data_IF_925852668208
#
_entry.id   IF_925852668208
#
_cell.length_a   1.000
_cell.length_b   1.000
_cell.length_c   1.000
_cell.angle_alpha   90.00
_cell.angle_beta   90.00
_cell.angle_gamma   90.00
#
_symmetry.space_group_name_H-M   'P 1'
#
loop_
_entity.id
_entity.type
_entity.pdbx_description
1 polymer ?
#
# COMPACT_ATOMS: atom_id res chain seq x y z
N UNK A 1 3.45 -4.28 -6.75
CA UNK A 1 4.67 -3.27 -6.90
C UNK A 1 3.70 -2.01 -6.11
N UNK A 2 3.88 -1.63 -4.72
CA UNK A 2 3.43 -0.42 -3.97
C UNK A 2 3.92 0.97 -4.93
N UNK A 3 3.49 2.00 -5.38
CA UNK A 3 4.09 3.09 -5.90
C UNK A 3 3.60 3.94 -5.42
N UNK A 4 4.43 4.98 -5.37
CA UNK A 4 4.00 6.19 -4.40
C UNK A 4 4.19 7.61 -5.04
N UNK A 5 3.47 7.90 -5.95
CA UNK A 5 3.85 9.15 -6.42
C UNK A 5 3.60 10.34 -5.80
N UNK A 6 4.14 11.46 -4.99
CA UNK A 6 3.34 12.42 -4.66
C UNK A 6 4.10 13.42 -5.59
N UNK A 7 2.64 14.04 -6.15
CA UNK A 7 2.38 15.13 -7.33
C UNK A 7 1.77 16.15 -6.84
N UNK A 8 2.99 17.25 -6.39
CA UNK A 8 2.68 18.87 -5.90
C UNK A 8 3.28 19.99 -6.50
N UNK A 9 3.16 20.92 -7.21
CA UNK A 9 3.33 21.85 -8.01
C UNK A 9 4.42 22.59 -6.76
N UNK A 10 5.14 23.20 -7.06
CA UNK A 10 6.32 23.52 -6.88
C UNK A 10 7.43 23.26 -6.07
N UNK A 11 9.11 23.46 -6.33
CA UNK A 11 10.11 23.07 -5.83
C UNK A 11 10.32 22.12 -4.65
N UNK A 12 9.85 21.52 -3.74
CA UNK A 12 10.10 20.62 -3.23
C UNK A 12 9.47 19.32 -3.33
N UNK A 13 10.67 18.15 -3.97
CA UNK A 13 10.73 17.42 -4.11
C UNK A 13 10.53 16.06 -2.95
N UNK A 14 9.00 15.85 -2.95
CA UNK A 14 8.83 14.49 -1.90
C UNK A 14 9.73 13.12 -2.31
N UNK A 15 9.79 12.50 -1.67
CA UNK A 15 10.26 11.41 -1.39
C UNK A 15 9.45 10.01 -1.91
N UNK A 16 9.48 9.17 -2.80
CA UNK A 16 8.94 8.28 -3.60
C UNK A 16 9.67 7.09 -2.72
N UNK A 17 7.94 6.24 -2.10
CA UNK A 17 8.72 5.10 -1.16
C UNK A 17 7.75 3.78 -1.86
N UNK A 18 7.99 2.94 -2.26
CA UNK A 18 7.86 1.81 -2.95
C UNK A 18 8.67 0.48 -2.04
N UNK A 19 7.27 -0.76 -1.55
CA UNK A 19 7.71 -1.88 -1.60
C UNK A 19 7.23 -3.44 -2.22
N UNK A 20 8.08 -4.10 -2.05
CA UNK A 20 8.41 -5.04 -2.97
C UNK A 20 8.61 -6.63 -2.56
N UNK A 21 8.13 -7.41 -2.53
CA UNK A 21 8.48 -9.06 -2.60
C UNK A 21 9.42 -9.68 -3.12
N UNK A 22 9.69 -9.01 -4.48
CA UNK A 22 9.93 -9.72 -5.76
C UNK A 22 11.49 -8.95 -5.93
N UNK A 23 12.23 -9.24 -5.90
CA UNK A 23 13.99 -8.85 -6.24
C UNK A 23 14.17 -8.66 -7.72
N UNK A 24 13.44 -9.65 -8.52
CA UNK A 24 13.11 -8.92 -9.92
C UNK A 24 12.30 -8.24 -10.29
N UNK A 25 11.49 -8.01 -9.76
CA UNK A 25 10.87 -6.51 -9.95
C UNK A 25 11.40 -5.02 -9.38
N UNK A 26 12.07 -5.20 -8.14
CA UNK A 26 12.85 -4.48 -8.08
C UNK A 26 14.02 -4.01 -8.93
N UNK A 27 15.04 -5.34 -9.16
CA UNK A 27 16.24 -4.26 -9.87
C UNK A 27 15.63 -4.20 -11.20
N UNK A 28 14.51 -4.63 -11.84
CA UNK A 28 13.81 -4.43 -12.61
C UNK A 28 14.01 -2.49 -13.05
N UNK A 29 12.92 -2.23 -12.50
CA UNK A 29 12.65 -0.73 -11.91
C UNK A 29 13.31 0.01 -11.84
N UNK A 30 14.70 -0.55 -10.85
CA UNK A 30 16.14 -0.17 -10.13
C UNK A 30 16.93 0.56 -11.76
N UNK A 31 17.21 -0.76 -12.29
CA UNK A 31 17.91 -0.08 -13.47
C UNK A 31 16.83 0.98 -14.66
N UNK A 32 15.72 0.86 -14.80
CA UNK A 32 15.23 2.00 -15.35
C UNK A 32 15.18 3.23 -14.85
N UNK A 33 15.23 3.10 -13.81
CA UNK A 33 15.17 4.66 -12.73
C UNK A 33 16.61 5.55 -12.90
N UNK A 34 17.54 4.93 -13.39
CA UNK A 34 19.35 4.96 -12.88
C UNK A 34 19.45 6.29 -12.61
N UNK A 35 19.08 8.02 -13.40
CA UNK A 35 18.77 9.33 -13.56
C UNK A 35 18.12 9.77 -12.59
N UNK A 36 17.21 9.39 -11.76
CA UNK A 36 16.33 10.03 -10.57
C UNK A 36 15.98 9.63 -9.71
N UNK A 37 17.03 8.20 -9.40
CA UNK A 37 17.35 7.83 -7.98
C UNK A 37 17.34 7.98 -7.04
N UNK A 38 17.73 9.60 -6.91
CA UNK A 38 18.11 10.25 -5.31
C UNK A 38 16.86 10.36 -4.30
N UNK A 39 15.59 10.08 -5.04
CA UNK A 39 14.09 10.19 -4.21
C UNK A 39 13.83 8.74 -4.38
N UNK A 40 13.99 7.82 -5.22
CA UNK A 40 13.27 6.87 -5.00
C UNK A 40 13.91 5.45 -3.65
N UNK A 41 13.10 5.58 -2.72
CA UNK A 41 13.11 4.58 -2.25
C UNK A 41 13.03 3.32 -2.05
N UNK A 42 13.11 2.22 -2.70
CA UNK A 42 12.46 0.60 -2.54
C UNK A 42 13.68 -0.37 -2.16
N UNK A 43 12.13 -0.68 -1.32
CA UNK A 43 12.32 -1.66 -0.08
C UNK A 43 11.72 -3.21 -0.95
N UNK A 44 13.00 -4.14 -0.49
CA UNK A 44 12.59 -5.60 -0.60
C UNK A 44 12.27 -5.85 0.72
N UNK A 45 11.36 -6.57 0.88
CA UNK A 45 11.08 -6.87 2.05
C UNK A 45 10.76 -9.19 1.90
N UNK A 46 11.36 -9.59 2.48
CA UNK A 46 11.65 -10.85 2.49
C UNK A 46 10.62 -11.74 2.96
N UNK A 47 9.61 -12.54 2.26
CA UNK A 47 8.15 -13.05 2.96
C UNK A 47 8.52 -14.29 2.73
N UNK A 48 9.39 -15.17 2.75
CA UNK A 48 10.11 -16.34 1.95
C UNK A 48 9.92 -17.14 0.60
N UNK A 49 9.58 -17.59 0.23
CA UNK A 49 9.12 -18.15 -0.87
C UNK A 49 8.40 -17.64 -1.78
N UNK A 50 8.34 -17.48 -2.93
CA UNK A 50 7.41 -16.60 -3.31
C UNK A 50 6.81 -17.38 -4.71
N UNK A 51 5.68 -17.10 -5.20
CA UNK A 51 5.15 -17.65 -6.39
C UNK A 51 5.35 -16.43 -7.61
N UNK A 52 3.99 -16.72 -8.77
CA UNK A 52 4.06 -15.65 -9.57
C UNK A 52 3.60 -14.52 -8.77
N UNK A 53 3.50 -13.40 -9.58
CA UNK A 53 3.58 -11.53 -8.98
C UNK A 53 3.99 -11.41 -7.56
N UNK A 54 4.96 -12.20 -7.00
CA UNK A 54 5.28 -11.79 -5.50
C UNK A 54 4.56 -12.93 -4.19
N UNK A 55 3.58 -13.58 -4.85
CA UNK A 55 2.88 -13.76 -3.96
C UNK A 55 3.31 -14.89 -2.69
N UNK A 56 3.22 -14.97 -1.73
CA UNK A 56 4.44 -15.76 -0.51
C UNK A 56 3.29 -17.24 -0.44
N UNK A 57 4.07 -18.48 -0.89
CA UNK A 57 3.65 -19.20 -0.74
C UNK A 57 3.15 -20.37 0.23
N UNK A 58 3.64 -19.54 1.22
CA UNK A 58 3.00 -20.04 2.52
C UNK A 58 3.11 -18.83 3.92
N UNK A 59 2.98 -19.63 5.60
CA UNK A 59 3.29 -18.77 6.16
C UNK A 59 4.37 -18.71 7.04
N UNK A 60 5.72 -19.56 6.67
CA UNK A 60 7.00 -19.39 7.22
C UNK A 60 7.12 -17.77 7.70
N UNK A 61 7.13 -16.77 7.23
CA UNK A 61 7.53 -15.50 7.57
C UNK A 61 6.36 -15.11 7.91
N UNK A 62 5.13 -15.32 8.49
CA UNK A 62 4.06 -14.80 8.58
C UNK A 62 4.34 -13.65 10.08
N UNK A 63 5.48 -13.62 10.24
CA UNK A 63 5.47 -12.61 11.73
C UNK A 63 6.36 -11.73 11.22
N UNK A 64 6.45 -11.56 10.48
CA UNK A 64 7.30 -10.42 9.24
C UNK A 64 6.59 -9.47 8.49
N UNK A 65 5.00 -10.28 7.91
CA UNK A 65 3.98 -9.53 6.95
C UNK A 65 4.06 -8.06 7.41
N UNK A 66 4.15 -7.87 8.59
CA UNK A 66 4.38 -6.19 8.96
C UNK A 66 5.20 -5.61 7.97
N UNK A 67 6.30 -6.13 8.46
CA UNK A 67 7.54 -5.22 7.40
C UNK A 67 7.23 -4.88 6.13
N UNK A 68 6.32 -5.75 5.33
CA UNK A 68 5.54 -5.00 4.06
C UNK A 68 4.17 -3.74 4.57
N UNK A 69 3.32 -4.38 4.97
CA UNK A 69 2.26 -3.64 5.14
C UNK A 69 2.11 -2.70 5.89
N UNK A 70 3.45 -2.19 6.35
CA UNK A 70 3.48 -1.29 7.72
C UNK A 70 4.34 -0.30 7.34
N UNK A 71 5.01 -0.48 5.68
CA UNK A 71 6.44 0.06 5.46
C UNK A 71 6.24 1.54 5.06
N UNK A 72 5.44 2.02 4.61
CA UNK A 72 5.12 3.55 4.24
C UNK A 72 5.34 4.11 5.58
N UNK A 73 4.38 3.72 6.85
CA UNK A 73 3.75 4.06 7.70
C UNK A 73 5.36 4.41 8.62
N UNK A 74 6.53 4.04 8.42
CA UNK A 74 7.28 3.71 9.23
C UNK A 74 8.54 4.64 8.69
N UNK A 75 8.62 5.36 7.54
CA UNK A 75 9.35 6.53 7.05
C UNK A 75 8.78 7.96 7.93
N UNK A 76 9.84 8.59 7.77
CA UNK A 76 10.26 10.01 8.86
C UNK A 76 9.04 11.00 8.01
N UNK A 77 8.85 10.48 6.87
CA UNK A 77 7.66 11.52 5.51
C UNK A 77 6.59 10.65 5.66
N UNK A 78 5.15 11.08 5.77
CA UNK A 78 4.29 10.53 5.55
C UNK A 78 3.74 10.71 3.91
N UNK A 79 3.23 9.80 3.32
CA UNK A 79 2.70 9.90 1.83
C UNK A 79 1.53 10.65 1.88
N UNK A 80 0.62 11.52 1.20
CA UNK A 80 -0.48 12.15 0.72
C UNK A 80 -1.08 11.53 -0.17
N UNK A 81 -0.28 10.82 -1.31
CA UNK A 81 -0.95 9.80 -2.03
C UNK A 81 -0.40 8.52 -2.09
N UNK A 82 -1.35 7.69 -1.63
CA UNK A 82 -0.85 5.70 -2.13
C UNK A 82 -1.44 5.27 -2.75
N UNK A 83 -0.71 4.25 -3.42
CA UNK A 83 -1.58 3.58 -4.91
C UNK A 83 -0.85 2.17 -3.92
N UNK A 84 -2.31 1.08 -3.77
CA UNK A 84 -2.17 -0.26 -3.80
C UNK A 84 -2.43 -0.95 -5.35
N UNK A 85 -1.68 -1.74 -4.62
CA UNK A 85 -1.61 -2.35 -6.24
C UNK A 85 -0.22 -3.60 -6.27
N UNK A 86 -0.17 -4.13 -5.22
CA UNK A 86 0.85 -5.17 -4.30
C UNK A 86 0.20 -6.44 -4.22
N UNK A 87 0.67 -7.29 -2.71
CA UNK A 87 -0.02 -7.93 -1.99
C UNK A 87 -0.49 -7.51 -0.72
N UNK A 88 -1.23 -8.26 0.18
CA UNK A 88 -1.83 -7.78 1.16
C UNK A 88 -2.62 -6.53 1.06
N UNK A 89 -3.36 -6.33 -0.25
CA UNK A 89 -3.96 -4.76 -0.19
C UNK A 89 -4.80 -4.67 0.21
N UNK A 90 -5.93 -5.28 0.61
CA UNK A 90 -6.72 -4.79 2.13
C UNK A 90 -6.35 -4.75 3.24
N UNK A 91 -5.25 -5.35 3.79
CA UNK A 91 -4.35 -5.04 4.88
C UNK A 91 -3.86 -3.59 4.98
N UNK A 92 -2.99 -3.50 3.86
CA UNK A 92 -2.42 -2.40 3.17
C UNK A 92 -3.67 -1.24 3.03
N UNK A 93 -4.51 -1.38 2.28
CA UNK A 93 -5.00 0.25 2.65
C UNK A 93 -5.88 0.20 4.20
N UNK A 94 -6.69 -0.70 4.93
CA UNK A 94 -7.05 -0.39 5.83
C UNK A 94 -5.46 -0.21 7.33
N UNK A 95 -4.03 -0.48 7.15
CA UNK A 95 -3.22 0.36 7.70
C UNK A 95 -2.92 1.50 7.39
N UNK A 96 -3.14 2.03 5.79
CA UNK A 96 -3.28 3.21 5.25
C UNK A 96 -4.29 4.17 6.14
N UNK A 97 -5.70 3.93 6.28
CA UNK A 97 -6.61 4.38 6.98
C UNK A 97 -6.27 4.47 8.58
N UNK A 98 -5.61 3.87 9.16
CA UNK A 98 -4.87 4.17 10.87
C UNK A 98 -3.63 4.75 10.66
N UNK A 99 -2.60 4.81 9.66
CA UNK A 99 -1.66 5.77 9.85
C UNK A 99 -1.32 7.29 9.47
N UNK A 100 -2.23 7.23 8.18
CA UNK A 100 -2.35 8.47 7.03
C UNK A 100 -2.68 9.57 7.72
N UNK A 101 -2.79 10.65 7.19
CA UNK A 101 -3.39 12.05 7.76
C UNK A 101 -4.25 12.20 6.87
N UNK A 102 -5.33 13.08 7.38
CA UNK A 102 -7.05 13.34 7.19
C UNK A 102 -6.42 13.92 5.67
N UNK A 103 -6.93 13.42 4.61
CA UNK A 103 -7.18 13.75 3.03
C UNK A 103 -6.26 13.41 2.12
N UNK A 104 -5.29 12.14 2.60
CA UNK A 104 -4.36 11.34 2.15
C UNK A 104 -5.39 10.76 1.08
N UNK A 105 -5.10 10.37 -0.44
CA UNK A 105 -5.38 10.24 -1.35
C UNK A 105 -5.41 8.26 -1.42
N UNK A 106 -5.60 7.45 -1.90
CA UNK A 106 -5.43 6.04 -1.37
C UNK A 106 -6.53 5.81 -2.93
N UNK A 107 -5.23 5.47 -4.16
CA UNK A 107 -5.89 4.88 -5.38
C UNK A 107 -5.30 3.29 -5.05
N UNK A 108 -6.46 2.71 -5.57
CA UNK A 108 -6.34 0.98 -5.05
C UNK A 108 -6.87 0.25 -6.56
N UNK A 109 -5.54 -0.58 -7.10
CA UNK A 109 -6.16 -1.35 -8.18
C UNK A 109 -6.83 -2.91 -7.99
N UNK A 110 -7.57 -3.12 -9.37
CA UNK A 110 -8.35 -3.86 -9.56
C UNK A 110 -9.18 -4.28 -8.64
N UNK A 111 -9.38 -2.63 -7.98
CA UNK A 111 -10.81 -2.81 -7.05
C UNK A 111 -11.88 -3.42 -7.37
N UNK A 112 -12.53 -2.47 -8.52
CA UNK A 112 -13.83 -2.64 -9.15
C UNK A 112 -14.19 -3.98 -9.77
N UNK A 113 -12.97 -4.77 -10.01
CA UNK A 113 -13.16 -6.06 -10.42
C UNK A 113 -13.04 -7.09 -9.35
N UNK A 114 -12.85 -7.14 -8.01
CA UNK A 114 -12.88 -7.88 -6.93
C UNK A 114 -13.40 -7.48 -5.47
N UNK A 115 -15.01 -8.27 -5.36
CA UNK A 115 -15.67 -7.67 -4.62
C UNK A 115 -15.28 -8.32 -3.29
N UNK A 116 -14.39 -8.64 -3.43
CA UNK A 116 -13.59 -9.13 -1.97
C UNK A 116 -12.39 -8.19 -0.81
N UNK A 117 -13.09 -6.88 -2.14
CA UNK A 117 -11.87 -5.98 -1.47
C UNK A 117 -12.60 -5.34 -0.63
N UNK A 118 -14.12 -4.78 -1.35
CA UNK A 118 -15.12 -4.04 -0.76
C UNK A 118 -15.46 -4.05 0.92
N UNK A 119 -14.78 -4.82 1.34
CA UNK A 119 -15.23 -5.07 3.09
C UNK A 119 -14.34 -3.51 3.28
N UNK A 120 -13.55 -2.94 2.59
CA UNK A 120 -12.86 -1.29 2.97
C UNK A 120 -13.76 -0.15 3.28
N UNK A 121 -15.01 -0.47 2.44
CA UNK A 121 -15.77 0.42 2.82
C UNK A 121 -16.60 0.47 3.43
N UNK A 122 -16.54 -0.27 4.69
CA UNK A 122 -17.11 -0.36 6.17
C UNK A 122 -16.42 1.06 6.39
N UNK A 123 -15.52 1.44 6.41
CA UNK A 123 -14.62 2.64 7.05
C UNK A 123 -14.69 3.78 6.08
N UNK A 124 -14.65 3.68 4.73
CA UNK A 124 -14.65 5.18 3.63
C UNK A 124 -15.47 4.74 2.67
N UNK A 125 -16.22 5.91 2.24
CA UNK A 125 -16.89 5.50 0.96
C UNK A 125 -16.03 5.95 -0.30
N UNK A 126 -16.54 5.48 -1.42
CA UNK A 126 -15.68 5.60 -2.32
C UNK A 126 -15.73 6.68 -2.96
N UNK A 127 -14.76 7.62 -3.44
CA UNK A 127 -14.92 9.12 -3.96
C UNK A 127 -15.25 8.98 -5.82
N UNK A 128 -14.26 8.32 -6.43
CA UNK A 128 -14.90 8.30 -8.04
C UNK A 128 -13.74 6.50 -8.03
N UNK A 129 -14.04 6.38 -9.90
CA UNK A 129 -12.97 5.20 -10.24
C UNK A 129 -12.84 5.26 -11.44
N UNK A 130 -11.69 5.03 -12.30
CA UNK A 130 -11.49 4.62 -13.38
C UNK A 130 -11.29 3.32 -14.13
N UNK A 131 -12.07 2.42 -14.92
CA UNK A 131 -11.67 1.37 -15.16
C UNK A 131 -11.68 0.56 -13.81
N UNK A 132 -10.67 -0.05 -13.56
CA UNK A 132 -10.28 -0.89 -12.44
C UNK A 132 -10.09 -0.22 -11.08
N UNK A 133 -9.60 1.07 -11.19
CA UNK A 133 -9.11 1.84 -10.15
C UNK A 133 -10.18 2.25 -9.14
N UNK A 134 -10.01 2.73 -8.19
CA UNK A 134 -10.91 3.04 -7.13
C UNK A 134 -10.30 4.22 -6.34
N UNK A 135 -10.91 5.38 -6.23
CA UNK A 135 -10.30 6.06 -5.20
C UNK A 135 -10.46 6.74 -4.45
N UNK A 136 -10.00 6.46 -2.83
CA UNK A 136 -10.80 6.92 -1.71
C UNK A 136 -9.76 8.27 -0.98
N UNK A 137 -10.50 8.62 -0.41
CA UNK A 137 -9.84 9.89 0.61
C UNK A 137 -9.57 9.79 2.01
N UNK A 138 -8.88 9.58 2.62
CA UNK A 138 -8.39 9.14 3.98
C UNK A 138 -9.50 10.27 4.90
N UNK A 139 -10.76 9.12 5.69
CA UNK A 139 -11.91 10.75 6.04
C UNK A 139 -10.97 11.28 7.53
N UNK A 140 -11.27 11.89 8.40
CA UNK A 140 -11.38 12.44 9.89
C UNK A 140 -11.17 11.09 11.04
N UNK A 141 -10.53 11.21 11.41
CA UNK A 141 -9.85 10.32 12.71
C UNK A 141 -11.33 9.96 13.45
N UNK A 142 -12.26 11.08 13.42
CA UNK A 142 -13.40 11.07 14.45
C UNK A 142 -14.49 10.08 13.91
N UNK A 143 -14.34 9.44 12.62
CA UNK A 143 -15.15 8.69 11.86
C UNK A 143 -15.04 7.51 11.63
N UNK A 144 -13.43 7.04 12.40
CA UNK A 144 -13.18 6.02 11.86
C UNK A 144 -13.30 4.63 13.38
N UNK A 145 -13.84 4.04 13.47
CA UNK A 145 -13.85 2.68 14.71
C UNK A 145 -12.32 2.14 14.45
N UNK A 146 -11.48 2.94 15.47
CA UNK A 146 -10.03 1.94 15.33
C UNK A 146 -10.20 0.93 16.07
N UNK A 147 -11.39 0.42 16.80
CA UNK A 147 -11.73 -0.66 17.64
C UNK A 147 -11.85 -2.12 16.42
N UNK A 148 -12.70 -1.71 16.13
CA UNK A 148 -12.89 -2.25 14.58
C UNK A 148 -11.66 -2.54 13.51
N UNK A 149 -11.27 -1.32 13.25
CA UNK A 149 -10.39 -1.24 12.17
C UNK A 149 -8.60 -2.16 12.60
N UNK A 150 -8.36 -2.00 13.94
CA UNK A 150 -7.10 -2.81 14.13
C UNK A 150 -7.51 -4.28 14.09
N UNK A 151 -8.80 -4.69 14.43
CA UNK A 151 -9.04 -5.81 14.22
C UNK A 151 -8.78 -6.75 12.65
N UNK A 152 -9.58 -5.85 11.88
CA UNK A 152 -9.58 -6.15 10.57
C UNK A 152 -8.34 -5.82 9.92
N UNK A 153 -7.50 -5.25 10.58
CA UNK A 153 -5.73 -5.01 9.54
C UNK A 153 -5.17 -6.57 10.19
N UNK A 154 -5.71 -6.76 11.73
CA UNK A 154 -4.64 -8.34 12.14
C UNK A 154 -5.36 -9.29 11.49
N UNK A 155 -6.82 -9.53 11.37
CA UNK A 155 -7.18 -10.32 10.18
C UNK A 155 -6.55 -10.70 9.00
N UNK A 156 -6.54 -9.95 8.42
CA UNK A 156 -6.18 -9.10 6.55
C UNK A 156 -4.77 -9.49 6.68
N UNK A 157 -3.97 -9.15 7.61
CA UNK A 157 -2.41 -9.39 7.72
C UNK A 157 -2.42 -10.52 7.19
N UNK A 158 -3.01 -11.44 7.36
CA UNK A 158 -2.65 -12.76 6.98
C UNK A 158 -3.36 -13.42 5.79
N UNK A 159 -3.97 -12.34 4.73
CA UNK A 159 -4.56 -12.70 3.65
C UNK A 159 -4.12 -12.19 2.47
N UNK A 160 -2.96 -13.11 2.24
CA UNK A 160 -1.98 -12.94 0.91
C UNK A 160 -2.99 -12.47 -0.47
N UNK A 161 -3.79 -12.02 -0.09
CA UNK A 161 -4.52 -11.53 -1.86
C UNK A 161 -3.45 -10.67 -3.29
#
# INVERSE_FOLDING_TARGET
>A
MWKINAVGSTKYYRPSFSVDTSTYWINKVSKNNIENNARLMIRHVDLGDVGDYGYPIDYSKGDFFNLYTDFLWNQDEKPNVVLIDGRFRVCCFLTSLKFADEGTHIIFDDYMNRPEYHIVEKYVERVEHCGRLCLFIVPSPQEIDFNSLEKDINHFRYVMD
#
